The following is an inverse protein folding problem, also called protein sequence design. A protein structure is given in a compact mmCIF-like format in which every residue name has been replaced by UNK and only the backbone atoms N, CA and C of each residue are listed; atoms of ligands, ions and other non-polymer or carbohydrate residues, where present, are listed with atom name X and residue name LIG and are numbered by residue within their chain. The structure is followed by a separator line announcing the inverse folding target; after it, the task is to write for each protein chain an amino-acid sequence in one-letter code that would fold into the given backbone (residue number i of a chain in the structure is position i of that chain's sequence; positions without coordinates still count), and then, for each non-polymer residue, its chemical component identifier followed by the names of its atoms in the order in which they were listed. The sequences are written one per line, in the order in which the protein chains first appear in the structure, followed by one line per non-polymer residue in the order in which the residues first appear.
data_IF_256313005471
#
_entry.id   IF_256313005471
#
_cell.length_a   1.000
_cell.length_b   1.000
_cell.length_c   1.000
_cell.angle_alpha   90.00
_cell.angle_beta   90.00
_cell.angle_gamma   90.00
#
_symmetry.space_group_name_H-M   'P 1'
#
loop_
_entity.id
_entity.type
_entity.pdbx_description
1 polymer ?
#
# COMPACT_ATOMS: atom_id res chain seq x y z
N UNK A 1 4.24 16.31 -7.49
CA UNK A 1 3.33 16.83 -6.57
C UNK A 1 3.46 15.54 -4.61
N UNK A 2 4.25 14.67 -4.88
CA UNK A 2 3.99 13.86 -3.59
C UNK A 2 5.42 13.64 -3.19
N UNK A 3 6.51 14.34 -3.43
CA UNK A 3 7.73 14.12 -3.66
C UNK A 3 7.89 14.50 -1.84
N UNK A 4 7.46 15.00 -1.73
CA UNK A 4 7.34 15.59 0.02
C UNK A 4 6.83 15.04 1.40
N UNK A 5 6.27 14.12 0.58
CA UNK A 5 4.90 12.95 1.31
C UNK A 5 5.63 11.83 2.04
N UNK A 6 5.59 11.63 3.12
CA UNK A 6 5.88 10.28 3.70
C UNK A 6 4.74 8.94 2.96
N UNK A 7 5.04 7.87 3.41
CA UNK A 7 3.97 6.74 2.42
C UNK A 7 2.47 6.64 3.15
N UNK A 8 2.76 7.12 4.82
CA UNK A 8 1.97 7.26 5.60
C UNK A 8 0.92 8.70 4.95
N UNK A 9 1.82 9.68 4.84
CA UNK A 9 0.65 10.74 4.05
C UNK A 9 0.01 10.54 3.08
N UNK A 10 1.12 10.09 1.74
CA UNK A 10 0.57 9.52 0.71
C UNK A 10 -1.23 8.85 0.69
N UNK A 11 -1.32 7.83 1.89
CA UNK A 11 -2.26 6.94 2.00
C UNK A 11 -3.29 7.79 2.67
N UNK A 12 -2.94 8.36 3.51
CA UNK A 12 -4.09 9.30 4.11
C UNK A 12 -4.68 10.61 2.99
N UNK A 13 -4.06 11.19 2.22
CA UNK A 13 -4.18 11.85 0.95
C UNK A 13 -5.09 10.94 -0.03
N UNK A 14 -5.22 9.56 -0.60
CA UNK A 14 -5.28 8.72 -1.26
C UNK A 14 -6.90 8.63 -0.56
N UNK A 15 -6.82 8.70 0.94
CA UNK A 15 -8.67 8.41 1.67
C UNK A 15 -8.92 9.50 1.26
N UNK A 16 -8.70 10.46 1.44
CA UNK A 16 -9.35 11.69 1.21
C UNK A 16 -9.96 12.07 0.06
N UNK A 17 -9.29 11.49 -0.75
CA UNK A 17 -9.41 11.87 -2.72
C UNK A 17 -10.86 10.27 -2.71
N UNK A 18 -10.30 9.92 -2.21
CA UNK A 18 -11.47 8.59 -2.39
C UNK A 18 -10.94 7.27 -3.24
N UNK A 19 -9.71 7.46 -3.01
CA UNK A 19 -8.85 6.22 -4.18
C UNK A 19 -9.37 4.76 -3.60
N UNK A 20 -9.42 4.11 -5.21
CA UNK A 20 -9.86 2.53 -4.75
C UNK A 20 -8.27 1.64 -4.22
N UNK A 21 -7.80 1.51 -3.58
CA UNK A 21 -7.07 1.13 -3.27
C UNK A 21 -6.83 -0.53 -3.60
N UNK A 22 -7.96 -1.21 -3.69
CA UNK A 22 -8.10 -2.98 -3.90
C UNK A 22 -7.79 -2.64 -5.55
N UNK A 23 -7.84 -1.26 -6.06
CA UNK A 23 -7.39 -1.13 -7.68
C UNK A 23 -6.39 -0.55 -7.83
N UNK A 24 -5.78 -0.47 -6.87
CA UNK A 24 -4.21 0.35 -6.93
C UNK A 24 -2.79 -1.17 -6.83
N UNK A 25 -1.53 -0.59 -8.02
CA UNK A 25 -1.11 -1.62 -7.58
C UNK A 25 0.27 -1.05 -7.53
N UNK A 26 1.42 -1.54 -6.60
CA UNK A 26 2.32 -0.83 -5.93
C UNK A 26 3.88 -2.07 -6.17
N UNK A 27 3.36 -3.48 -6.10
CA UNK A 27 4.60 -4.33 -6.23
C UNK A 27 5.47 -3.81 -7.71
N UNK A 28 6.29 -4.24 -7.49
CA UNK A 28 7.36 -4.84 -8.71
C UNK A 28 7.74 -6.16 -9.20
N UNK A 29 7.32 -6.81 -8.43
CA UNK A 29 6.99 -7.67 -9.00
C UNK A 29 5.39 -7.69 -9.75
N UNK A 30 5.23 -9.05 -11.34
CA UNK A 30 3.84 -9.04 -11.67
C UNK A 30 2.90 -10.05 -11.03
N UNK A 31 1.56 -10.50 -11.55
CA UNK A 31 0.95 -11.50 -11.31
C UNK A 31 0.18 -11.26 -10.93
N UNK A 32 -0.85 -11.82 -10.40
CA UNK A 32 -2.34 -11.37 -9.76
C UNK A 32 -2.31 -11.12 -8.06
N UNK A 33 -1.43 -11.01 -7.75
CA UNK A 33 -1.63 -10.48 -5.75
C UNK A 33 0.18 -9.95 -6.07
N UNK A 34 0.27 -8.67 -5.19
CA UNK A 34 0.81 -8.01 -4.52
C UNK A 34 2.36 -9.15 -4.21
N UNK A 35 3.74 -9.03 -4.47
CA UNK A 35 4.35 -10.60 -3.90
C UNK A 35 4.39 -10.14 -2.40
N UNK A 36 4.11 -9.02 -1.46
CA UNK A 36 4.54 -8.79 -0.44
C UNK A 36 6.36 -8.60 0.16
N UNK A 37 6.66 -9.06 -0.23
CA UNK A 37 8.39 -8.66 -0.15
C UNK A 37 9.38 -8.10 -0.43
N UNK A 38 8.73 -6.82 -1.92
CA UNK A 38 9.59 -6.21 -2.48
C UNK A 38 9.58 -4.59 -1.72
N UNK A 39 10.70 -4.13 -2.02
CA UNK A 39 10.45 -2.99 -0.99
C UNK A 39 9.31 -1.98 -1.00
N UNK A 40 8.84 -1.59 -2.73
CA UNK A 40 7.69 -1.10 -2.89
C UNK A 40 6.25 -2.02 -1.90
N UNK A 41 5.86 -2.97 -1.59
CA UNK A 41 5.31 -4.09 -0.89
C UNK A 41 5.73 -3.88 0.32
N UNK A 42 6.63 -3.74 1.04
CA UNK A 42 6.91 -3.52 2.73
C UNK A 42 6.40 -1.74 2.76
N UNK A 43 7.06 -1.06 2.11
CA UNK A 43 6.78 0.36 2.18
C UNK A 43 5.09 0.54 2.48
N UNK A 44 4.09 -0.10 1.15
CA UNK A 44 3.11 0.26 1.41
C UNK A 44 2.35 -0.74 2.76
N UNK A 45 2.98 -1.89 3.09
CA UNK A 45 2.08 -2.91 4.19
C UNK A 45 2.37 -1.66 5.42
N UNK A 46 3.61 -1.59 5.55
CA UNK A 46 3.94 -0.68 6.90
C UNK A 46 3.36 1.00 7.09
N UNK A 47 2.94 1.68 6.16
CA UNK A 47 2.20 3.00 5.90
C UNK A 47 0.84 2.49 6.15
N UNK A 48 -0.02 1.57 5.72
CA UNK A 48 -1.50 0.90 6.20
C UNK A 48 -1.36 0.53 7.64
N UNK A 49 -0.38 -0.41 7.83
CA UNK A 49 -0.10 -0.99 9.51
C UNK A 49 -0.01 -0.01 10.37
N UNK A 50 1.23 1.49 10.53
CA UNK A 50 1.22 2.54 11.09
C UNK A 50 0.11 3.67 11.36
N UNK A 51 -0.75 3.35 10.20
CA UNK A 51 -2.27 4.06 10.29
C UNK A 51 -3.40 3.32 10.82
N UNK A 52 -3.10 1.99 10.95
CA UNK A 52 -4.22 1.02 11.77
C UNK A 52 -5.00 0.51 10.64
N UNK A 53 -4.76 0.64 10.11
CA UNK A 53 -5.60 0.43 8.61
C UNK A 53 -4.86 -0.80 7.92
N UNK A 54 -5.90 -1.66 7.16
CA UNK A 54 -6.11 -2.97 6.53
C UNK A 54 -5.37 -2.48 4.82
N UNK A 55 -4.52 -2.92 4.06
CA UNK A 55 -4.15 -2.89 2.97
C UNK A 55 -5.48 -3.71 2.10
N UNK A 56 -5.75 -3.27 1.21
CA UNK A 56 -7.27 -4.34 0.48
C UNK A 56 -6.48 -5.28 -0.04
N UNK A 57 -5.10 -4.94 -1.20
CA UNK A 57 -4.26 -5.85 -1.54
C UNK A 57 -2.84 -6.39 -1.21
N UNK A 58 -2.91 -6.43 0.04
CA UNK A 58 -1.75 -7.13 0.71
C UNK A 58 -1.81 -8.90 0.64
N UNK A 59 -0.87 -9.51 0.36
CA UNK A 59 -1.05 -10.98 0.69
C UNK A 59 -0.81 -10.85 2.22
N UNK A 60 -2.42 -11.61 2.43
CA UNK A 60 -2.49 -11.93 3.69
C UNK A 60 -1.39 -13.09 3.85
N UNK A 61 -0.18 -12.90 5.12
CA UNK A 61 0.53 -14.37 5.26
C UNK A 61 -0.27 -14.88 6.41
N UNK A 62 -0.43 -15.94 5.70
CA UNK A 62 -1.00 -17.11 6.35
C UNK A 62 -0.26 -17.83 7.96
N UNK A 63 -0.36 -16.73 8.72
CA UNK A 63 0.34 -17.53 9.66
C UNK A 63 0.26 -18.57 10.44
#
# INVERSE_FOLDING_TARGET
PLLHLKKTEIVELGDRLGVPWAQTWSCYAGGEVPCGVCDACLLRQTAFAELGRKDPVSRTENK
#
